data_IF_310928643218
#
_entry.id   IF_310928643218
#
_cell.length_a   1.000
_cell.length_b   1.000
_cell.length_c   1.000
_cell.angle_alpha   90.00
_cell.angle_beta   90.00
_cell.angle_gamma   90.00
#
_symmetry.space_group_name_H-M   'P 1'
#
loop_
_entity.id
_entity.type
_entity.pdbx_description
1 polymer ?
#
# COMPACT_ATOMS: atom_id res chain seq x y z
N UNK A 1 27.97 7.92 1.49
CA UNK A 1 27.95 9.01 0.28
C UNK A 1 26.13 8.60 0.49
N UNK A 2 25.40 9.36 1.79
CA UNK A 2 24.30 8.80 1.42
C UNK A 2 23.29 9.58 0.03
N UNK A 3 23.13 8.83 -0.90
CA UNK A 3 22.25 9.31 -2.05
C UNK A 3 20.79 9.03 -1.79
N UNK A 4 20.04 10.01 -0.96
CA UNK A 4 18.60 10.44 -0.87
C UNK A 4 18.08 10.34 -2.37
N UNK A 5 17.76 9.39 -2.87
CA UNK A 5 16.79 9.71 -4.23
C UNK A 5 15.26 10.15 -4.11
N UNK A 6 15.63 11.05 -3.84
CA UNK A 6 14.77 12.74 -4.58
C UNK A 6 13.66 12.40 -5.38
N UNK A 7 12.57 11.97 -5.51
CA UNK A 7 12.15 12.32 -6.99
C UNK A 7 11.66 13.46 -6.97
N UNK A 8 11.48 14.34 -8.47
CA UNK A 8 11.00 15.75 -8.52
C UNK A 8 9.53 15.83 -8.23
N UNK A 9 8.96 16.11 -7.26
CA UNK A 9 7.60 16.51 -7.53
C UNK A 9 7.48 17.91 -8.50
N UNK A 10 6.82 16.84 -9.71
CA UNK A 10 6.49 18.18 -10.50
C UNK A 10 5.06 18.68 -9.90
N UNK A 11 5.46 20.32 -9.47
CA UNK A 11 4.33 21.08 -8.59
C UNK A 11 3.51 21.62 -9.65
N UNK A 12 3.01 21.38 -10.93
CA UNK A 12 2.58 22.02 -12.21
C UNK A 12 1.31 21.06 -12.32
N UNK A 13 0.35 20.78 -11.19
CA UNK A 13 -0.72 20.29 -12.36
C UNK A 13 -1.87 20.84 -11.72
N UNK A 14 -2.78 22.08 -11.91
CA UNK A 14 -3.82 22.22 -11.46
C UNK A 14 -4.79 21.53 -11.52
N UNK A 15 -5.56 21.28 -10.16
CA UNK A 15 -6.62 20.48 -10.18
C UNK A 15 -7.93 21.37 -10.41
N UNK A 16 -8.08 21.35 -11.47
CA UNK A 16 -9.84 21.78 -12.10
C UNK A 16 -10.89 20.92 -11.93
N UNK A 17 -11.74 20.65 -10.50
CA UNK A 17 -13.00 20.06 -10.80
C UNK A 17 -13.06 19.14 -9.82
N UNK A 18 -13.86 19.10 -8.85
CA UNK A 18 -14.77 18.41 -8.02
C UNK A 18 -14.26 16.87 -7.54
N UNK A 19 -14.71 16.41 -6.27
CA UNK A 19 -14.17 15.18 -6.06
C UNK A 19 -15.71 14.14 -6.62
N UNK A 20 -15.51 13.63 -7.85
CA UNK A 20 -16.86 12.88 -8.04
C UNK A 20 -16.42 11.63 -7.20
N UNK A 21 -17.75 11.07 -6.73
CA UNK A 21 -17.40 9.47 -6.55
C UNK A 21 -16.15 8.74 -7.40
N UNK A 22 -15.02 8.49 -7.03
CA UNK A 22 -14.42 7.97 -8.07
C UNK A 22 -13.99 6.12 -7.66
N UNK A 23 -15.54 5.71 -7.49
CA UNK A 23 -15.95 4.32 -7.49
C UNK A 23 -16.25 4.05 -9.12
N UNK A 24 -15.51 3.08 -9.75
CA UNK A 24 -15.83 2.98 -10.86
C UNK A 24 -17.29 1.81 -10.92
N UNK A 25 -18.12 1.70 -11.43
CA UNK A 25 -18.68 0.48 -11.89
C UNK A 25 -18.07 -1.05 -11.68
N UNK A 26 -18.06 -2.12 -10.80
CA UNK A 26 -17.30 -3.29 -10.60
C UNK A 26 -16.54 -3.72 -12.05
N UNK A 27 -17.69 -3.76 -13.50
CA UNK A 27 -17.32 -4.08 -14.36
C UNK A 27 -16.56 -3.52 -15.22
N UNK A 28 -16.36 -2.31 -15.02
CA UNK A 28 -15.31 -1.21 -15.97
C UNK A 28 -13.79 -1.34 -15.11
N UNK A 29 -14.38 -1.55 -13.55
CA UNK A 29 -12.84 -2.06 -12.68
C UNK A 29 -11.98 -3.26 -13.32
N UNK A 30 -12.94 -4.48 -13.76
CA UNK A 30 -12.63 -5.43 -13.77
C UNK A 30 -11.61 -5.50 -15.28
N UNK A 31 -12.47 -4.89 -16.13
CA UNK A 31 -12.16 -4.56 -17.45
C UNK A 31 -10.52 -3.74 -17.64
N UNK A 32 -10.46 -2.63 -16.42
CA UNK A 32 -9.26 -1.97 -16.00
C UNK A 32 -8.10 -2.87 -15.92
N UNK A 33 -8.38 -3.63 -14.60
CA UNK A 33 -7.70 -4.78 -14.22
C UNK A 33 -7.20 -5.54 -14.53
N UNK A 34 -8.17 -6.09 -15.85
CA UNK A 34 -7.43 -7.00 -16.88
C UNK A 34 -6.82 -6.54 -17.39
N UNK A 35 -6.46 -5.58 -18.12
CA UNK A 35 -5.49 -4.61 -19.51
C UNK A 35 -4.84 -3.76 -18.65
N UNK A 36 -4.34 -3.48 -17.97
CA UNK A 36 -3.55 -2.27 -17.29
C UNK A 36 -2.85 -2.17 -15.69
N UNK A 37 -1.70 -2.39 -15.68
CA UNK A 37 -0.91 -2.18 -14.11
C UNK A 37 -2.25 -1.21 -13.49
N UNK A 38 -2.13 -1.84 -12.29
CA UNK A 38 -2.64 -0.72 -11.37
C UNK A 38 -1.66 0.43 -10.42
N UNK A 39 -1.37 1.51 -10.50
CA UNK A 39 -0.58 2.42 -9.15
C UNK A 39 -1.11 2.14 -7.91
N UNK A 40 -0.44 1.74 -6.61
CA UNK A 40 -0.74 1.86 -5.18
C UNK A 40 0.49 2.19 -4.36
N UNK A 41 0.18 2.34 -3.14
CA UNK A 41 1.44 2.82 -2.49
C UNK A 41 0.65 1.77 -1.10
N UNK A 42 1.88 1.10 -1.05
CA UNK A 42 2.10 0.18 0.61
C UNK A 42 2.91 1.07 1.51
N UNK A 43 2.75 0.72 2.84
CA UNK A 43 2.91 2.14 3.58
C UNK A 43 3.89 1.03 4.81
N UNK A 44 4.88 0.81 4.91
CA UNK A 44 6.01 0.34 6.23
C UNK A 44 6.10 1.02 7.16
N UNK A 45 4.86 0.63 7.87
CA UNK A 45 4.91 1.86 9.43
C UNK A 45 5.84 0.68 10.48
N UNK A 46 6.43 1.84 10.81
CA UNK A 46 7.72 1.51 12.04
C UNK A 46 6.92 2.11 13.22
N UNK A 47 6.85 1.33 14.12
CA UNK A 47 6.76 2.05 15.71
C UNK A 47 8.12 2.39 15.97
N UNK A 48 7.73 2.38 17.60
CA UNK A 48 9.30 3.36 18.65
C UNK A 48 9.96 2.34 18.94
N UNK A 49 9.36 0.68 18.56
CA UNK A 49 10.52 -0.44 19.09
C UNK A 49 11.07 -1.60 17.59
N UNK A 50 10.68 -0.36 16.39
CA UNK A 50 11.18 -1.05 14.84
C UNK A 50 10.44 -2.10 14.63
N UNK A 51 9.20 -1.96 15.56
CA UNK A 51 8.44 -2.94 14.89
C UNK A 51 7.19 -2.27 13.40
N UNK A 52 7.19 -3.45 11.94
CA UNK A 52 6.41 -2.88 11.28
C UNK A 52 4.61 -3.64 11.14
N UNK A 53 3.99 -2.88 11.18
CA UNK A 53 2.32 -2.94 10.96
C UNK A 53 2.02 -4.00 9.73
N UNK A 54 1.11 -5.09 10.23
CA UNK A 54 0.72 -5.73 9.14
C UNK A 54 -0.89 -5.80 9.74
N UNK A 55 -1.22 -6.01 8.31
CA UNK A 55 -3.19 -6.44 8.15
C UNK A 55 -2.98 -7.92 8.43
N UNK A 56 -3.94 -8.73 8.71
CA UNK A 56 -4.88 -10.25 7.87
C UNK A 56 -5.22 -9.55 6.74
N UNK A 57 -4.83 -9.88 5.47
CA UNK A 57 -6.08 -9.59 4.44
C UNK A 57 -7.37 -10.79 4.35
N UNK A 58 -8.55 -10.16 4.31
CA UNK A 58 -9.59 -11.34 3.89
C UNK A 58 -9.86 -11.28 2.66
N UNK A 59 -9.77 -10.38 1.58
CA UNK A 59 -10.20 -10.80 0.45
C UNK A 59 -9.05 -10.81 -0.61
N UNK A 60 -9.35 -11.20 -1.45
CA UNK A 60 -8.57 -11.20 -3.03
C UNK A 60 -7.96 -9.65 -3.73
N UNK A 61 -6.75 -9.71 -4.00
CA UNK A 61 -5.57 -10.90 -4.10
C UNK A 61 -5.19 -11.14 -2.69
N UNK A 62 -4.53 -11.90 -2.70
CA UNK A 62 -3.90 -12.07 -1.24
C UNK A 62 -4.38 -12.42 -0.22
N UNK A 63 -5.53 -13.18 -0.64
CA UNK A 63 -6.19 -13.46 0.93
C UNK A 63 -5.71 -14.61 1.78
N UNK A 64 -5.58 -14.46 2.88
CA UNK A 64 -5.46 -15.22 4.20
C UNK A 64 -3.90 -15.03 4.66
N UNK A 65 -3.20 -14.38 4.08
CA UNK A 65 -1.83 -13.66 4.80
C UNK A 65 -1.67 -12.40 5.40
N UNK A 66 -0.79 -11.84 5.69
CA UNK A 66 -0.34 -10.84 6.80
C UNK A 66 0.05 -9.86 5.59
N UNK A 67 -0.07 -9.17 5.54
CA UNK A 67 0.39 -7.70 4.58
C UNK A 67 0.21 -6.57 5.05
N UNK A 68 1.50 -5.40 5.03
CA UNK A 68 1.33 -4.12 5.19
C UNK A 68 0.03 -3.63 4.55
N UNK A 69 0.12 -2.73 5.28
CA UNK A 69 -1.96 -1.54 4.74
C UNK A 69 -0.75 -0.57 3.22
N UNK A 70 -1.96 -0.52 2.66
CA UNK A 70 -1.72 0.77 1.32
C UNK A 70 -3.03 0.33 0.57
N UNK A 71 -2.82 1.09 -0.53
CA UNK A 71 -3.81 1.32 -1.40
C UNK A 71 -4.18 1.70 -2.68
N UNK A 72 -4.83 1.62 -3.66
CA UNK A 72 -4.48 2.36 -5.40
C UNK A 72 -4.67 3.95 -5.28
N UNK A 73 -3.97 4.16 -6.16
CA UNK A 73 -3.97 5.23 -6.20
C UNK A 73 -5.38 5.71 -7.19
N UNK A 74 -5.98 6.97 -7.17
CA UNK A 74 -7.56 6.93 -7.89
C UNK A 74 -6.54 8.03 -9.26
N UNK A 75 -7.68 7.57 -10.38
CA UNK A 75 -7.43 8.41 -11.35
C UNK A 75 -7.26 10.47 -10.59
N UNK A 76 -7.06 11.06 -11.56
CA UNK A 76 -7.20 12.85 -11.08
C UNK A 76 -6.61 12.81 -9.69
N UNK A 77 -6.10 11.51 -9.04
CA UNK A 77 -5.96 11.81 -7.34
C UNK A 77 -4.02 12.41 -7.53
N UNK A 78 -3.41 13.33 -7.13
CA UNK A 78 -2.25 13.45 -6.45
C UNK A 78 -1.77 12.28 -5.59
N UNK A 79 -0.37 12.09 -5.81
CA UNK A 79 0.09 11.54 -4.82
C UNK A 79 0.35 11.58 -3.01
N UNK A 80 0.28 13.47 -2.96
CA UNK A 80 0.07 13.64 -2.02
C UNK A 80 -1.34 13.78 -1.28
N UNK A 81 -2.71 13.64 -2.37
CA UNK A 81 -4.02 13.25 -1.52
C UNK A 81 -4.30 11.63 -1.69
N UNK A 82 -3.65 11.38 -2.23
CA UNK A 82 -3.46 9.68 -2.50
C UNK A 82 -2.86 9.27 -1.10
N UNK A 83 -2.03 9.61 -0.79
CA UNK A 83 -0.99 9.67 0.52
C UNK A 83 -1.64 9.47 2.12
N UNK A 84 -2.47 10.96 2.00
CA UNK A 84 -3.61 11.46 2.84
C UNK A 84 -4.58 10.42 3.22
N UNK A 85 -5.18 10.16 2.03
CA UNK A 85 -6.89 9.30 2.07
C UNK A 85 -6.18 8.02 2.25
N UNK A 86 -4.88 7.05 2.18
CA UNK A 86 -4.62 5.96 2.29
C UNK A 86 -4.05 5.63 3.75
N UNK A 87 -3.37 6.66 4.02
CA UNK A 87 -3.01 6.77 5.65
C UNK A 87 -4.33 6.46 6.20
N UNK A 88 -5.41 7.60 6.44
CA UNK A 88 -6.48 7.80 7.08
C UNK A 88 -7.35 6.25 6.70
N UNK A 89 -7.59 5.82 5.64
CA UNK A 89 -8.76 4.88 5.42
C UNK A 89 -7.62 3.21 6.43
N UNK A 90 -6.10 2.95 5.83
CA UNK A 90 -5.68 2.36 6.57
C UNK A 90 -5.30 2.13 8.16
N UNK A 91 -5.09 3.73 8.66
CA UNK A 91 -4.13 3.60 9.49
C UNK A 91 -5.25 4.62 10.11
N UNK A 92 -6.40 4.72 9.87
CA UNK A 92 -7.12 5.82 11.02
C UNK A 92 -6.92 6.70 11.48
N UNK A 93 -5.44 7.66 10.84
CA UNK A 93 -4.64 8.78 10.68
C UNK A 93 -4.13 9.12 9.66
N UNK A 94 -5.04 10.50 9.11
CA UNK A 94 -4.24 11.31 7.77
C UNK A 94 -2.85 11.76 8.44
N UNK A 95 -1.65 11.30 7.47
CA UNK A 95 -0.23 11.93 7.83
C UNK A 95 -0.28 11.93 5.76
N UNK A 96 0.41 13.07 6.13
CA UNK A 96 1.25 13.78 5.21
C UNK A 96 2.55 12.89 4.94
N UNK A 97 2.61 12.66 3.42
CA UNK A 97 3.23 12.39 2.40
C UNK A 97 5.14 13.03 2.25
N UNK A 98 5.31 13.88 2.77
CA UNK A 98 6.39 14.46 3.37
C UNK A 98 7.05 14.09 4.88
N UNK A 99 5.94 13.47 5.62
CA UNK A 99 6.64 12.65 6.96
C UNK A 99 7.12 10.86 6.91
N UNK A 100 6.62 10.64 5.24
CA UNK A 100 7.11 9.38 5.09
C UNK A 100 8.62 9.50 4.13
N UNK A 101 9.34 8.51 4.08
CA UNK A 101 10.50 8.25 3.47
C UNK A 101 10.08 7.14 2.34
N UNK A 102 10.43 7.17 0.87
CA UNK A 102 10.47 6.56 -0.24
C UNK A 102 11.09 5.41 -0.09
N UNK A 103 11.11 4.69 0.03
CA UNK A 103 11.85 3.27 -0.39
C UNK A 103 12.45 2.79 -1.48
N UNK A 104 11.32 2.97 -2.35
CA UNK A 104 10.98 2.20 -4.20
C UNK A 104 10.02 1.96 -4.84
N UNK A 105 10.04 1.46 -5.84
CA UNK A 105 8.78 0.76 -6.98
C UNK A 105 9.12 -0.62 -6.70
N UNK A 106 8.22 -1.33 -6.64
CA UNK A 106 8.14 -2.95 -6.66
C UNK A 106 7.14 -3.13 -7.71
N UNK A 107 6.97 -4.70 -8.10
CA UNK A 107 6.24 -5.37 -8.81
C UNK A 107 5.31 -5.93 -7.97
N UNK A 108 4.21 -6.45 -7.85
CA UNK A 108 3.62 -7.53 -7.59
C UNK A 108 1.99 -8.18 -8.56
N UNK A 109 2.71 -9.07 -8.97
CA UNK A 109 1.80 -10.09 -9.91
C UNK A 109 0.87 -11.01 -9.38
N UNK A 110 -0.21 -11.07 -9.25
CA UNK A 110 -0.93 -12.29 -8.92
C UNK A 110 -1.89 -12.59 -9.69
N UNK A 111 -2.02 -14.03 -9.77
CA UNK A 111 -3.15 -14.61 -10.98
C UNK A 111 -4.28 -14.73 -10.35
N UNK A 112 -5.08 -13.86 -9.49
CA UNK A 112 -6.53 -13.98 -9.23
C UNK A 112 -6.76 -12.39 -9.27
N UNK A 113 -7.64 -11.91 -9.71
CA UNK A 113 -8.40 -10.68 -9.30
C UNK A 113 -8.94 -9.88 -8.19
N UNK A 114 -9.95 -9.18 -7.91
CA UNK A 114 -9.86 -8.80 -6.87
C UNK A 114 -11.58 -9.28 -6.53
N UNK A 115 -12.22 -9.86 -7.61
CA UNK A 115 -13.30 -10.98 -7.44
C UNK A 115 -12.97 -12.38 -7.25
N UNK A 116 -12.04 -12.34 -7.24
CA UNK A 116 -11.00 -13.74 -6.64
C UNK A 116 -11.38 -15.07 -8.19
N UNK A 117 -11.85 -14.30 -9.28
CA UNK A 117 -12.03 -14.95 -10.38
C UNK A 117 -10.33 -15.41 -11.12
N UNK A 118 -10.21 -16.64 -11.24
CA UNK A 118 -9.17 -17.85 -11.84
C UNK A 118 -8.91 -17.59 -12.96
N UNK A 119 -7.69 -17.10 -13.49
CA UNK A 119 -6.83 -16.36 -15.02
C UNK A 119 -7.18 -15.21 -15.57
N UNK A 120 -8.05 -14.11 -14.72
CA UNK A 120 -7.64 -12.86 -14.76
C UNK A 120 -6.58 -12.19 -13.76
N UNK A 121 -5.66 -12.30 -13.94
CA UNK A 121 -4.39 -11.59 -13.34
C UNK A 121 -4.63 -10.16 -13.05
N UNK A 122 -4.05 -10.04 -11.64
CA UNK A 122 -4.06 -8.49 -11.36
C UNK A 122 -2.12 -7.91 -11.19
N UNK A 123 -2.00 -6.97 -11.97
CA UNK A 123 -0.29 -6.07 -11.66
C UNK A 123 -0.61 -4.61 -10.88
N UNK A 124 0.39 -4.79 -10.40
CA UNK A 124 0.42 -3.58 -9.29
C UNK A 124 1.87 -2.92 -9.64
N UNK A 125 2.23 -1.96 -10.24
CA UNK A 125 2.95 -1.30 -10.00
C UNK A 125 2.73 -0.11 -8.37
N UNK A 126 3.68 -0.60 -7.18
CA UNK A 126 3.67 -0.59 -5.77
C UNK A 126 4.81 0.38 -5.43
N UNK A 127 4.13 2.16 -5.08
CA UNK A 127 5.05 3.03 -4.59
C UNK A 127 5.48 2.83 -2.91
N UNK A 128 6.12 2.26 -2.38
CA UNK A 128 6.69 2.00 -1.01
C UNK A 128 6.57 3.09 -0.31
N UNK A 129 6.75 3.31 1.01
CA UNK A 129 6.46 4.58 1.70
C UNK A 129 7.22 4.36 3.05
N UNK A 130 7.96 4.32 4.13
CA UNK A 130 8.11 4.05 5.09
C UNK A 130 7.98 5.66 5.83
N UNK A 131 7.20 5.16 7.05
CA UNK A 131 6.74 5.85 8.32
C UNK A 131 6.83 5.48 9.46
N UNK A 132 7.72 6.64 10.29
CA UNK A 132 7.90 6.14 11.50
C UNK A 132 6.75 7.25 12.55
N UNK A 133 5.82 5.92 13.48
CA UNK A 133 4.84 6.52 13.99
C UNK A 133 5.17 5.98 15.52
N UNK A 134 4.58 7.13 16.66
CA UNK A 134 4.17 6.39 18.03
C UNK A 134 2.79 5.00 17.89
N UNK A 135 2.90 3.77 18.14
CA UNK A 135 2.24 2.88 18.28
C UNK A 135 0.69 3.55 18.36
N UNK A 136 0.77 4.71 19.53
CA UNK A 136 -0.27 4.96 20.18
C UNK A 136 -1.08 6.02 19.81
N UNK A 137 -0.75 6.74 18.30
CA UNK A 137 -1.33 7.65 17.78
C UNK A 137 -2.24 7.10 16.46
N UNK A 138 -2.06 5.37 16.32
CA UNK A 138 -2.84 5.05 15.37
C UNK A 138 -4.14 4.76 15.69
N UNK A 139 -5.11 4.98 15.34
CA UNK A 139 -6.65 4.39 15.49
C UNK A 139 -6.99 3.51 14.25
N UNK A 140 -6.69 2.22 14.38
CA UNK A 140 -6.26 1.44 13.19
C UNK A 140 -8.24 0.79 12.85
N UNK A 141 -8.22 0.81 11.79
CA UNK A 141 -9.46 0.49 11.19
C UNK A 141 -10.36 -1.02 11.55
N UNK A 142 -11.06 -1.22 12.06
CA UNK A 142 -11.53 -2.82 12.32
C UNK A 142 -12.29 -3.68 10.78
N UNK A 143 -12.67 -2.66 9.72
CA UNK A 143 -12.84 -2.96 8.51
C UNK A 143 -12.41 -3.01 7.41
N UNK A 144 -11.10 -2.72 7.65
CA UNK A 144 -10.04 -3.01 6.21
C UNK A 144 -9.66 -4.19 6.52
N UNK A 145 -9.10 -4.73 8.12
CA UNK A 145 -8.39 -5.97 8.28
C UNK A 145 -9.02 -6.67 9.38
N UNK A 146 -9.11 -7.91 8.99
CA UNK A 146 -9.37 -8.53 10.24
C UNK A 146 -8.65 -8.48 11.84
N UNK A 147 -7.70 -8.13 11.51
CA UNK A 147 -6.56 -8.26 12.64
C UNK A 147 -5.06 -7.84 12.38
N UNK A 148 -5.03 -6.81 13.36
CA UNK A 148 -3.22 -6.29 13.03
C UNK A 148 -2.61 -7.02 13.71
N UNK A 149 -0.88 -6.98 13.11
CA UNK A 149 -0.25 -7.26 14.22
C UNK A 149 1.20 -6.47 14.16
N UNK A 150 1.85 -6.15 15.05
CA UNK A 150 3.60 -5.32 15.08
C UNK A 150 4.62 -6.84 14.85
N UNK A 151 5.41 -6.81 14.02
CA UNK A 151 6.54 -7.88 13.88
C UNK A 151 7.76 -6.84 13.51
N UNK A 152 8.80 -7.58 13.74
CA UNK A 152 10.33 -6.95 12.99
C UNK A 152 10.80 -7.63 11.85
N UNK A 153 11.08 -7.18 11.12
CA UNK A 153 12.04 -7.50 9.74
C UNK A 153 12.38 -8.89 10.08
N UNK A 154 13.12 -9.57 11.15
CA UNK A 154 13.81 -10.76 11.15
C UNK A 154 12.37 -11.81 11.15
N UNK A 155 11.62 -11.84 12.00
CA UNK A 155 10.82 -12.66 11.84
C UNK A 155 9.69 -12.44 10.83
N UNK A 156 9.49 -11.51 10.33
CA UNK A 156 8.43 -11.45 9.13
C UNK A 156 9.27 -12.55 7.73
N UNK A 157 10.69 -12.73 7.31
CA UNK A 157 11.62 -13.56 6.73
C UNK A 157 11.34 -14.29 6.91
N UNK A 158 11.06 -15.46 7.76
CA UNK A 158 10.61 -16.54 8.72
C UNK A 158 9.58 -16.99 8.87
N UNK A 159 8.28 -16.14 8.68
CA UNK A 159 6.75 -16.48 8.83
C UNK A 159 6.33 -16.71 7.62
N UNK A 160 6.30 -18.12 7.21
CA UNK A 160 5.32 -18.24 5.98
C UNK A 160 3.79 -17.65 5.72
N UNK A 161 2.92 -17.59 6.65
CA UNK A 161 1.65 -16.38 6.99
C UNK A 161 1.74 -14.78 6.50
N UNK A 162 3.55 -14.57 5.96
CA UNK A 162 3.47 -13.20 5.53
C UNK A 162 4.15 -13.57 3.62
N UNK A 163 2.90 -12.92 3.23
CA UNK A 163 3.13 -12.66 1.81
C UNK A 163 4.59 -12.09 1.55
N UNK A 164 5.00 -12.81 0.45
CA UNK A 164 6.13 -12.83 -0.17
C UNK A 164 6.66 -11.34 -0.31
N UNK A 165 5.91 -10.47 -1.16
CA UNK A 165 5.95 -8.88 -1.31
C UNK A 165 6.06 -8.06 0.06
N UNK A 166 5.30 -8.45 1.14
CA UNK A 166 5.76 -7.82 1.94
C UNK A 166 7.38 -8.46 2.18
N UNK A 167 7.84 -9.33 2.72
CA UNK A 167 8.64 -9.86 2.75
C UNK A 167 9.79 -9.11 2.23
N UNK A 168 9.65 -9.13 1.03
CA UNK A 168 10.52 -8.26 -0.14
C UNK A 168 11.10 -7.09 0.03
N UNK A 169 9.69 -6.07 0.88
CA UNK A 169 10.78 -4.40 1.50
C UNK A 169 11.68 -4.93 2.42
N UNK A 170 12.10 -5.57 2.95
CA UNK A 170 12.93 -5.84 4.14
C UNK A 170 13.84 -6.67 3.65
N UNK A 171 14.15 -7.38 2.41
CA UNK A 171 15.17 -7.77 1.97
C UNK A 171 15.94 -6.89 1.41
N UNK A 172 17.64 -7.01 1.68
CA UNK A 172 19.03 -5.88 1.29
C UNK A 172 18.84 -6.20 -0.51
N UNK A 173 19.19 -5.13 -0.55
CA UNK A 173 19.28 -5.29 -2.43
C UNK A 173 20.78 -5.86 -2.68
N UNK A 174 21.07 -7.00 -2.73
CA UNK A 174 22.17 -8.17 -3.23
C UNK A 174 22.92 -7.05 -4.01
#
# INVERSE_FOLDING_TARGET
MDGKMTMPINSQLKTTSEPASHFLPASDFAAMVKNMPLIAIDLLVENEKGEYLLGWRSNPPAQSCWFVPGGRIRKNESLASAFIRITQTELGSALNLEQATFKGVYQHFYSENFLGEQGQSTHYITLAYELKVHKNTLTLPTDQHAHYRWTNSESMQLDPQIHSYTRDYFTTPS
#
